data_IF_804051810410
#
_entry.id   IF_804051810410
#
_cell.length_a   1.000
_cell.length_b   1.000
_cell.length_c   1.000
_cell.angle_alpha   90.00
_cell.angle_beta   90.00
_cell.angle_gamma   90.00
#
_symmetry.space_group_name_H-M   'P 1'
#
loop_
_entity.id
_entity.type
_entity.pdbx_description
1 polymer ?
#
# COMPACT_ATOMS: atom_id res chain seq x y z
N UNK A 1 7.50 3.46 22.30
CA UNK A 1 6.55 3.89 22.28
C UNK A 1 5.31 4.89 20.88
N UNK A 2 4.91 4.21 20.43
CA UNK A 2 4.67 4.88 19.07
C UNK A 2 2.75 5.51 19.71
N UNK A 3 2.88 6.63 20.18
CA UNK A 3 1.88 7.00 20.41
C UNK A 3 1.85 8.18 20.25
N UNK A 4 1.42 8.84 19.04
CA UNK A 4 -0.01 9.94 18.47
C UNK A 4 -0.17 10.03 16.86
N UNK A 5 -1.04 8.99 16.62
CA UNK A 5 -1.67 8.58 15.64
C UNK A 5 -2.98 9.94 15.45
N UNK A 6 -2.62 10.94 15.10
CA UNK A 6 -3.62 11.78 14.40
C UNK A 6 -5.12 11.06 13.86
N UNK A 7 -6.02 12.73 14.19
CA UNK A 7 -7.51 12.37 13.98
C UNK A 7 -7.78 11.16 12.88
N UNK A 8 -8.04 9.83 13.04
CA UNK A 8 -8.61 8.95 12.23
C UNK A 8 -9.67 9.23 11.25
N UNK A 9 -9.90 10.06 9.68
CA UNK A 9 -10.99 10.48 9.10
C UNK A 9 -11.53 8.81 8.67
N UNK A 10 -12.76 8.94 8.74
CA UNK A 10 -14.10 7.78 8.09
C UNK A 10 -14.62 8.24 7.08
N UNK A 11 -14.41 7.45 5.50
CA UNK A 11 -14.58 7.46 4.26
C UNK A 11 -13.50 8.45 3.56
N UNK A 12 -14.23 7.83 2.65
CA UNK A 12 -12.91 8.08 1.33
C UNK A 12 -12.43 9.85 1.29
N UNK A 13 -11.66 10.53 1.19
CA UNK A 13 -11.57 11.39 1.11
C UNK A 13 -11.36 11.92 -0.70
N UNK A 14 -11.89 13.52 -1.20
CA UNK A 14 -12.24 13.57 -2.39
C UNK A 14 -11.62 15.30 -2.73
N UNK A 15 -10.52 15.23 -2.34
CA UNK A 15 -9.13 16.59 -2.59
C UNK A 15 -9.57 16.78 -4.49
N UNK A 16 -9.93 18.01 -4.74
CA UNK A 16 -9.91 18.70 -6.03
C UNK A 16 -9.18 19.46 -6.81
N UNK A 17 -8.21 19.75 -5.65
CA UNK A 17 -7.35 20.37 -6.03
C UNK A 17 -6.24 19.94 -5.06
N UNK A 18 -4.62 20.92 -5.86
CA UNK A 18 -3.45 21.04 -5.14
C UNK A 18 -3.81 21.82 -3.67
N UNK A 19 -4.48 22.57 -3.77
CA UNK A 19 -4.78 23.62 -2.33
C UNK A 19 -4.78 21.89 -1.26
N UNK A 20 -6.64 22.00 -1.32
CA UNK A 20 -6.93 21.09 -1.01
C UNK A 20 -5.92 19.44 -0.52
N UNK A 21 -5.43 19.46 -1.42
CA UNK A 21 -4.09 18.16 -0.96
C UNK A 21 -3.24 18.70 0.38
N UNK A 22 -3.33 19.93 0.18
CA UNK A 22 -1.55 20.28 0.67
C UNK A 22 -1.92 20.56 2.27
N UNK A 23 -3.90 20.86 2.82
CA UNK A 23 -4.32 20.54 3.70
C UNK A 23 -4.47 19.71 4.10
N UNK A 24 -4.01 18.52 3.48
CA UNK A 24 -4.16 17.04 4.44
C UNK A 24 -2.74 16.78 4.93
N UNK A 25 -1.75 17.87 4.83
CA UNK A 25 -0.38 17.63 5.08
C UNK A 25 -0.39 17.22 6.44
N UNK A 26 0.97 16.00 6.78
CA UNK A 26 0.83 15.63 8.39
C UNK A 26 -0.90 14.90 9.00
N UNK A 27 -1.42 14.88 8.07
CA UNK A 27 -3.06 13.76 8.28
C UNK A 27 -2.39 11.99 7.81
N UNK A 28 -3.03 11.31 8.93
CA UNK A 28 -2.83 9.71 8.67
C UNK A 28 -4.29 9.30 8.34
N UNK A 29 -4.57 9.00 7.25
CA UNK A 29 -5.92 7.94 6.58
C UNK A 29 -6.08 6.80 6.96
N UNK A 30 -7.44 5.99 7.41
CA UNK A 30 -7.04 4.68 7.17
C UNK A 30 -7.48 4.55 9.10
N UNK A 31 -7.47 3.20 9.07
CA UNK A 31 -7.30 1.81 8.49
C UNK A 31 -8.15 1.50 7.51
N UNK A 32 -7.98 1.18 6.27
CA UNK A 32 -8.33 0.08 5.11
C UNK A 32 -9.31 -1.35 6.10
N UNK A 33 -10.67 -1.33 5.17
CA UNK A 33 -10.68 -2.79 5.17
C UNK A 33 -9.74 -3.88 5.46
N UNK A 34 -10.37 -5.14 5.82
CA UNK A 34 -9.15 -6.15 6.01
C UNK A 34 -9.46 -7.33 4.42
N UNK A 35 -8.05 -6.65 3.92
CA UNK A 35 -7.81 -7.66 2.37
C UNK A 35 -7.32 -8.55 2.41
N UNK A 36 -7.85 -10.22 2.00
CA UNK A 36 -7.57 -11.01 1.79
C UNK A 36 -7.04 -11.55 0.79
N UNK A 37 -5.34 -12.48 1.02
CA UNK A 37 -4.37 -12.72 -0.18
C UNK A 37 -4.39 -14.25 -0.73
N UNK A 38 -5.31 -15.10 -1.02
CA UNK A 38 -5.11 -16.31 -1.47
C UNK A 38 -4.30 -16.92 -2.45
N UNK A 39 -3.78 -17.92 -2.57
CA UNK A 39 -3.11 -18.50 -3.16
C UNK A 39 -3.40 -18.25 -4.44
N UNK A 40 -4.23 -18.33 -5.19
CA UNK A 40 -4.34 -17.82 -6.45
C UNK A 40 -3.96 -16.72 -7.11
N UNK A 41 -4.34 -15.59 -6.24
CA UNK A 41 -3.73 -14.21 -6.31
C UNK A 41 -2.24 -14.11 -6.67
N UNK A 42 -1.40 -15.26 -5.70
CA UNK A 42 -0.60 -15.43 -5.96
C UNK A 42 0.59 -16.28 -6.56
N UNK A 43 -0.66 -17.06 -6.80
CA UNK A 43 -0.26 -17.62 -8.38
C UNK A 43 -0.06 -16.54 -9.80
N UNK A 44 -0.73 -16.24 -9.87
CA UNK A 44 -1.78 -15.25 -10.70
C UNK A 44 -0.30 -14.13 -10.87
N UNK A 45 -0.04 -13.92 -9.99
CA UNK A 45 1.35 -12.44 -9.85
C UNK A 45 2.66 -13.27 -10.19
N UNK A 46 2.62 -14.90 -9.97
CA UNK A 46 4.10 -15.77 -10.14
C UNK A 46 3.96 -15.34 -11.72
N UNK A 47 3.17 -15.90 -12.29
CA UNK A 47 2.68 -16.50 -13.79
C UNK A 47 2.71 -14.90 -14.41
N UNK A 48 2.24 -13.43 -14.49
CA UNK A 48 2.31 -12.25 -14.87
C UNK A 48 3.67 -12.06 -14.47
N UNK A 49 4.51 -12.25 -13.39
CA UNK A 49 5.84 -11.07 -13.42
C UNK A 49 7.15 -12.39 -13.52
N UNK A 50 6.90 -13.61 -13.82
CA UNK A 50 7.53 -14.74 -13.50
C UNK A 50 8.37 -15.42 -12.60
N UNK A 51 8.28 -14.51 -11.17
CA UNK A 51 8.40 -15.06 -10.22
C UNK A 51 8.01 -16.08 -9.78
N UNK A 52 8.57 -17.09 -9.74
CA UNK A 52 7.92 -18.75 -9.81
C UNK A 52 9.08 -19.17 -8.61
N UNK A 53 9.15 -18.37 -7.81
CA UNK A 53 10.13 -18.89 -6.61
C UNK A 53 9.06 -19.99 -5.78
N UNK A 54 9.88 -21.45 -5.25
CA UNK A 54 8.90 -22.40 -4.74
C UNK A 54 8.09 -21.45 -3.01
N UNK A 55 9.01 -20.45 -2.71
CA UNK A 55 8.25 -19.99 -1.59
C UNK A 55 6.45 -19.10 -1.38
N UNK A 56 6.43 -19.26 -2.92
CA UNK A 56 5.25 -18.40 -3.09
C UNK A 56 4.06 -19.03 -3.86
N UNK A 57 4.61 -20.24 -4.62
CA UNK A 57 3.89 -21.74 -5.55
C UNK A 57 3.92 -22.87 -5.46
N UNK A 58 4.70 -23.34 -4.58
CA UNK A 58 4.99 -24.50 -3.82
C UNK A 58 4.36 -24.51 -2.34
N UNK A 59 3.20 -25.28 -1.82
CA UNK A 59 2.38 -25.10 -0.54
C UNK A 59 3.08 -26.55 0.35
N UNK A 60 3.50 -27.88 -0.76
CA UNK A 60 3.98 -28.89 -0.08
C UNK A 60 5.82 -28.21 0.60
N UNK A 61 6.22 -27.82 -0.52
CA UNK A 61 7.88 -27.41 -0.07
C UNK A 61 7.70 -26.20 0.98
N UNK A 62 6.41 -25.14 1.36
CA UNK A 62 6.59 -24.06 1.58
C UNK A 62 6.40 -24.71 3.30
N UNK A 63 5.82 -25.83 3.43
CA UNK A 63 4.90 -25.87 4.17
C UNK A 63 6.14 -26.47 5.38
N UNK A 64 7.07 -27.13 4.94
CA UNK A 64 8.20 -27.69 5.78
C UNK A 64 9.33 -26.41 5.85
N UNK A 65 9.24 -25.74 5.54
CA UNK A 65 10.12 -24.16 5.67
C UNK A 65 9.26 -23.94 6.93
N UNK A 66 10.88 -22.81 7.30
CA UNK A 66 10.67 -21.62 8.30
C UNK A 66 9.27 -20.50 8.05
N UNK A 67 8.88 -20.70 7.73
CA UNK A 67 7.20 -19.33 6.88
C UNK A 67 6.17 -21.08 7.47
N UNK A 68 6.08 -21.98 7.25
CA UNK A 68 4.82 -22.94 7.93
C UNK A 68 3.94 -22.73 6.45
N UNK A 69 4.44 -22.68 5.67
CA UNK A 69 3.60 -22.31 4.51
C UNK A 69 3.73 -21.40 3.31
N UNK A 70 3.34 -20.98 2.28
CA UNK A 70 3.45 -20.09 1.40
C UNK A 70 3.63 -19.02 1.87
N UNK A 71 4.27 -17.51 1.13
CA UNK A 71 4.24 -16.07 1.23
C UNK A 71 4.06 -15.58 0.01
N UNK A 72 3.07 -14.68 0.62
CA UNK A 72 2.83 -13.36 -0.48
C UNK A 72 4.31 -12.98 -1.30
N UNK A 73 4.62 -12.50 -2.45
CA UNK A 73 4.89 -12.08 -2.73
C UNK A 73 5.30 -10.47 -2.35
N UNK A 74 6.73 -10.23 -1.33
CA UNK A 74 6.76 -8.54 -1.51
C UNK A 74 5.89 -7.80 -2.22
N UNK A 75 6.46 -7.59 -3.79
CA UNK A 75 5.93 -6.72 -4.74
C UNK A 75 4.50 -6.73 -5.27
N UNK A 76 4.17 -7.98 -4.65
CA UNK A 76 2.73 -8.03 -4.81
C UNK A 76 1.93 -7.19 -3.99
N UNK A 77 2.19 -7.44 -2.72
CA UNK A 77 1.95 -6.72 -1.82
C UNK A 77 1.75 -5.02 -1.43
N UNK A 78 2.89 -4.96 -2.29
CA UNK A 78 2.93 -3.02 -2.71
C UNK A 78 1.90 -2.54 -3.73
N UNK A 79 1.51 -3.98 -5.12
CA UNK A 79 0.77 -3.72 -5.95
C UNK A 79 -0.56 -3.53 -5.75
N UNK A 80 -0.96 -3.88 -4.21
CA UNK A 80 -2.34 -3.89 -3.68
C UNK A 80 -2.31 -2.02 -3.15
N UNK A 81 -1.37 -1.61 -3.16
CA UNK A 81 -1.63 -0.23 -2.56
C UNK A 81 -2.69 0.76 -3.41
N UNK A 82 -2.68 0.98 -4.80
CA UNK A 82 -3.78 1.16 -5.49
C UNK A 82 -5.06 0.88 -5.02
N UNK A 83 -5.57 -0.19 -4.84
CA UNK A 83 -6.85 -0.96 -4.98
C UNK A 83 -7.16 -0.49 -3.18
N UNK A 84 -6.29 -0.46 -2.61
CA UNK A 84 -6.39 -0.12 -0.67
C UNK A 84 -6.62 0.92 -0.69
N UNK A 85 -5.76 1.65 -1.12
CA UNK A 85 -6.13 3.77 -1.24
C UNK A 85 -7.63 4.02 -1.94
N UNK A 86 -7.93 3.57 -2.61
CA UNK A 86 -9.36 4.32 -2.99
C UNK A 86 -10.56 4.41 -1.93
N UNK A 87 -10.20 3.07 -1.09
CA UNK A 87 -11.23 3.35 0.63
C UNK A 87 -10.57 4.68 1.48
N UNK A 88 -9.65 4.93 1.03
CA UNK A 88 -9.17 6.02 2.26
C UNK A 88 -9.25 7.44 1.34
N UNK A 89 -9.19 7.42 -0.17
CA UNK A 89 -8.92 8.71 -1.05
C UNK A 89 -9.00 8.42 -2.13
N UNK A 90 -10.10 9.58 -2.68
CA UNK A 90 -10.23 9.53 -4.50
C UNK A 90 -9.60 10.64 -4.66
N UNK A 91 -9.34 10.42 -5.87
CA UNK A 91 -8.18 11.47 -6.78
C UNK A 91 -9.18 11.98 -8.21
N UNK A 92 -10.76 11.50 -8.34
CA UNK A 92 -11.51 11.92 -9.63
C UNK A 92 -11.47 13.52 -9.38
N UNK A 93 -10.83 14.26 -9.10
CA UNK A 93 -10.82 15.98 -8.80
C UNK A 93 -9.52 16.35 -9.66
N UNK A 94 -8.80 15.36 -10.07
CA UNK A 94 -7.60 15.70 -11.28
C UNK A 94 -7.74 14.60 -12.30
N UNK A 95 -7.10 15.50 -13.50
CA UNK A 95 -7.29 15.28 -14.48
C UNK A 95 -6.86 13.68 -14.69
N UNK A 96 -5.37 13.70 -13.98
CA UNK A 96 -5.54 12.38 -13.73
C UNK A 96 -4.09 12.53 -12.86
N UNK A 97 -3.90 10.87 -12.12
CA UNK A 97 -2.79 11.01 -11.35
C UNK A 97 -1.83 9.85 -11.73
N UNK A 98 -0.26 9.91 -11.43
CA UNK A 98 0.32 8.61 -11.94
C UNK A 98 1.60 8.28 -10.90
N UNK A 99 1.61 6.97 -10.69
CA UNK A 99 2.93 6.10 -9.69
C UNK A 99 3.70 6.80 -10.51
N UNK A 100 4.34 7.82 -10.01
CA UNK A 100 5.96 8.21 -10.43
C UNK A 100 7.02 7.22 -9.68
N UNK A 101 6.89 6.71 -8.67
CA UNK A 101 7.78 6.33 -7.65
C UNK A 101 8.06 5.54 -6.37
N UNK A 102 8.91 5.33 -5.83
CA UNK A 102 9.05 4.98 -4.48
C UNK A 102 10.15 5.86 -4.21
N UNK A 103 10.61 6.38 -2.77
CA UNK A 103 12.21 6.76 -2.56
C UNK A 103 12.58 5.09 -1.67
N UNK A 104 11.58 4.71 -0.97
CA UNK A 104 12.05 3.81 -0.07
C UNK A 104 11.00 2.67 -0.05
N UNK A 105 11.00 1.48 -0.65
CA UNK A 105 10.17 0.57 0.11
C UNK A 105 10.94 -0.95 0.69
N UNK A 106 10.58 -1.44 2.17
CA UNK A 106 11.02 -2.33 2.93
C UNK A 106 9.31 -3.53 3.44
N UNK A 107 10.37 -5.12 2.91
CA UNK A 107 9.15 -5.28 4.10
C UNK A 107 9.67 -6.36 4.82
N UNK A 108 8.93 -5.89 5.95
CA UNK A 108 9.67 -5.93 7.54
C UNK A 108 9.24 -7.64 8.11
N UNK A 109 8.49 -8.12 7.80
CA UNK A 109 8.01 -9.01 8.10
C UNK A 109 7.45 -10.55 7.05
N UNK A 110 7.53 -11.60 6.68
CA UNK A 110 6.94 -12.71 5.95
C UNK A 110 5.60 -12.41 5.89
N UNK A 111 4.25 -12.66 4.94
CA UNK A 111 2.97 -12.52 5.00
C UNK A 111 2.56 -13.57 4.01
N UNK A 112 2.14 -14.61 4.98
CA UNK A 112 1.82 -15.90 4.69
C UNK A 112 0.78 -15.77 4.10
N UNK A 113 0.42 -16.62 3.21
CA UNK A 113 -0.62 -16.70 1.96
C UNK A 113 -2.01 -17.12 3.15
N UNK A 114 -3.19 -16.38 2.66
CA UNK A 114 -4.63 -16.85 3.29
C UNK A 114 -4.76 -15.98 4.56
N UNK A 115 -3.50 -14.96 4.86
CA UNK A 115 -3.53 -13.30 5.52
C UNK A 115 -4.19 -12.88 5.21
N UNK A 116 -4.48 -11.54 6.50
CA UNK A 116 -5.49 -10.25 6.13
C UNK A 116 -4.59 -9.32 6.36
N UNK A 117 -4.56 -7.96 5.12
CA UNK A 117 -3.75 -7.06 5.40
C UNK A 117 -5.00 -5.58 5.49
N UNK A 118 -4.18 -4.82 5.89
CA UNK A 118 -5.18 -3.64 5.58
C UNK A 118 -3.92 -2.14 5.74
N UNK A 119 -4.65 -1.10 4.86
CA UNK A 119 -3.57 -0.08 4.70
C UNK A 119 -3.76 1.31 5.55
N UNK A 120 -2.54 1.64 6.04
CA UNK A 120 -2.55 3.40 6.54
C UNK A 120 -1.93 4.16 5.70
N UNK A 121 -2.47 5.68 5.41
CA UNK A 121 -1.82 6.51 4.30
C UNK A 121 -1.51 7.33 5.46
N UNK A 122 -0.27 7.78 5.49
CA UNK A 122 0.33 9.25 5.94
C UNK A 122 0.82 10.05 4.58
N UNK A 123 0.36 11.53 4.81
CA UNK A 123 -0.12 12.29 3.70
C UNK A 123 1.48 13.46 4.72
N UNK A 124 2.72 13.17 3.35
CA UNK A 124 4.11 13.58 4.08
C UNK A 124 4.60 14.89 3.82
N UNK A 125 3.88 15.09 2.42
CA UNK A 125 4.24 16.44 1.64
C UNK A 125 3.25 16.49 0.48
N UNK A 126 3.56 17.66 -0.35
CA UNK A 126 2.65 18.19 -1.39
C UNK A 126 3.72 18.73 -2.07
N UNK A 127 4.29 18.94 -3.14
CA UNK A 127 5.62 19.67 -3.67
C UNK A 127 5.02 20.03 -5.20
N UNK A 128 4.55 21.51 -5.48
CA UNK A 128 4.82 21.78 -6.84
C UNK A 128 6.01 21.14 -7.73
N UNK A 129 5.27 20.94 -9.04
CA UNK A 129 6.07 20.26 -10.14
C UNK A 129 5.75 20.68 -11.14
N UNK A 130 6.52 20.82 -12.42
CA UNK A 130 5.74 21.52 -13.91
C UNK A 130 4.87 20.60 -14.41
N UNK A 131 3.90 21.05 -14.56
CA UNK A 131 2.45 20.46 -14.66
C UNK A 131 1.51 20.20 -13.84
N UNK A 132 1.72 20.14 -12.34
CA UNK A 132 0.81 19.71 -11.25
C UNK A 132 1.64 19.95 -10.15
N UNK A 133 1.57 19.02 -9.26
CA UNK A 133 1.93 18.73 -8.05
C UNK A 133 2.64 17.30 -8.12
N UNK A 134 3.10 17.00 -6.55
CA UNK A 134 4.03 15.85 -6.71
C UNK A 134 3.47 15.47 -4.77
N UNK A 135 2.52 14.36 -4.56
CA UNK A 135 2.51 13.63 -3.08
C UNK A 135 3.58 12.81 -2.85
N UNK A 136 4.33 13.20 -1.82
CA UNK A 136 5.00 12.33 -1.01
C UNK A 136 4.10 11.52 -0.07
N UNK A 137 4.09 10.45 -0.07
CA UNK A 137 3.66 9.59 1.21
C UNK A 137 3.62 8.04 1.59
N UNK A 138 3.47 8.26 3.00
CA UNK A 138 3.82 6.55 3.49
C UNK A 138 2.87 5.66 3.79
N UNK A 139 2.72 4.50 2.95
CA UNK A 139 2.11 3.34 2.75
C UNK A 139 2.27 1.94 3.87
N UNK A 140 1.46 2.35 4.69
CA UNK A 140 2.01 1.28 5.84
C UNK A 140 0.99 -0.11 5.62
N UNK A 141 1.16 -1.06 5.08
CA UNK A 141 0.37 -2.14 5.26
C UNK A 141 0.49 -2.93 6.49
N UNK A 142 -0.58 -3.52 7.81
CA UNK A 142 -0.64 -4.25 8.50
C UNK A 142 -0.94 -5.40 8.00
N UNK A 143 -0.54 -6.70 8.99
CA UNK A 143 -0.82 -7.88 8.46
C UNK A 143 -2.22 -7.91 10.15
N UNK A 144 -3.10 -8.70 10.26
CA UNK A 144 -4.14 -9.43 11.12
C UNK A 144 -2.76 -10.17 12.00
N UNK A 145 -3.40 -9.65 12.96
CA UNK A 145 -2.65 -10.17 14.35
C UNK A 145 -0.58 -9.68 14.67
N UNK A 146 -0.26 -9.54 13.92
CA UNK A 146 1.35 -9.19 13.80
C UNK A 146 1.34 -8.06 14.03
N UNK A 147 2.45 -7.96 14.94
CA UNK A 147 3.28 -6.80 15.43
C UNK A 147 3.99 -5.49 14.30
N UNK A 148 4.21 -6.64 13.69
CA UNK A 148 5.65 -5.96 12.77
C UNK A 148 4.05 -5.75 10.89
N UNK A 149 4.48 -4.42 10.20
CA UNK A 149 3.95 -4.38 8.86
C UNK A 149 4.34 -5.27 7.77
N UNK A 150 3.92 -5.68 6.82
CA UNK A 150 4.17 -6.34 5.91
C UNK A 150 4.99 -5.55 4.81
N UNK A 151 4.68 -4.84 4.84
CA UNK A 151 5.29 -3.67 3.65
C UNK A 151 5.39 -2.15 4.24
N UNK A 152 6.39 -1.74 4.28
CA UNK A 152 6.42 -0.04 4.44
C UNK A 152 6.82 1.00 3.04
N UNK A 153 6.16 1.67 2.31
CA UNK A 153 6.54 2.26 1.29
C UNK A 153 6.10 3.51 1.15
N UNK A 154 7.39 4.74 1.23
CA UNK A 154 7.46 5.89 0.90
C UNK A 154 7.35 6.07 -0.63
N UNK A 155 5.86 6.54 -1.13
CA UNK A 155 5.52 6.50 -2.50
C UNK A 155 5.45 7.78 -3.28
N UNK A 156 6.00 8.25 -4.02
CA UNK A 156 5.88 9.75 -4.96
C UNK A 156 4.57 9.30 -5.46
N UNK A 157 3.58 9.95 -5.85
CA UNK A 157 2.36 10.01 -6.87
C UNK A 157 2.37 12.05 -7.62
N UNK A 158 2.53 11.95 -8.89
CA UNK A 158 1.79 13.07 -9.65
C UNK A 158 0.58 13.25 -9.80
N UNK A 159 -0.06 14.40 -9.53
CA UNK A 159 -1.32 14.70 -10.27
C UNK A 159 -1.24 16.05 -11.12
N UNK A 160 -2.00 16.07 -11.98
CA UNK A 160 -2.42 16.93 -12.93
C UNK A 160 -3.66 17.74 -12.28
N UNK A 161 -3.68 19.28 -12.47
CA UNK A 161 -4.89 19.71 -12.25
C UNK A 161 -5.80 19.66 -13.57
N UNK A 162 -6.98 19.85 -13.23
CA UNK A 162 -7.92 20.02 -14.80
C UNK A 162 -8.10 21.19 -15.04
#
# INVERSE_FOLDING_TARGET
MWSSWGKTMSGALRPDSSAALRDLVGSVLGPTGWYEVDQAKVDGFAETTEDRQWIHVDPTRAAASPFGGTIVHGLLTLSLGPRLLEELISFDGFAHSLNYGYRKVRFPAPFRVGGRIRMRLSIDAVDAVPGGVQLTSTQTFELEGAQKPVCVAESLARFVER
#
